data_IF_707186934274
#
_entry.id   IF_707186934274
#
_cell.length_a   1.000
_cell.length_b   1.000
_cell.length_c   1.000
_cell.angle_alpha   90.00
_cell.angle_beta   90.00
_cell.angle_gamma   90.00
#
_symmetry.space_group_name_H-M   'P 1'
#
loop_
_entity.id
_entity.type
_entity.pdbx_description
1 polymer ?
#
# COMPACT_ATOMS: atom_id res chain seq x y z
N UNK A 1 0.22 -15.55 -1.47
CA UNK A 1 1.44 -14.51 -1.69
C UNK A 1 2.10 -14.71 -0.19
N UNK A 2 3.08 -14.34 0.21
CA UNK A 2 4.10 -14.84 0.87
C UNK A 2 4.17 -13.28 1.72
N UNK A 3 4.37 -12.86 2.87
CA UNK A 3 3.98 -11.28 3.12
C UNK A 3 5.56 -10.81 2.84
N UNK A 4 5.21 -9.51 2.75
CA UNK A 4 6.93 -8.99 2.47
C UNK A 4 7.54 -8.82 3.47
N UNK A 5 8.63 -9.26 3.70
CA UNK A 5 9.73 -9.00 4.97
C UNK A 5 9.44 -7.82 5.42
N UNK A 6 9.14 -7.60 6.76
CA UNK A 6 8.53 -6.45 7.68
C UNK A 6 7.16 -6.45 8.16
N UNK A 7 6.50 -6.98 7.84
CA UNK A 7 5.21 -7.26 8.17
C UNK A 7 4.71 -8.11 9.54
N UNK A 8 5.70 -8.93 9.94
CA UNK A 8 5.45 -9.66 10.63
C UNK A 8 5.60 -8.87 12.01
N UNK A 9 6.43 -7.78 12.43
CA UNK A 9 6.85 -7.28 13.04
C UNK A 9 5.76 -5.97 13.43
N UNK A 10 4.30 -5.96 13.05
CA UNK A 10 3.44 -5.11 13.12
C UNK A 10 2.73 -5.75 13.76
N UNK A 11 2.43 -5.72 15.29
CA UNK A 11 1.26 -6.19 15.92
C UNK A 11 0.63 -5.36 17.08
N UNK A 12 0.89 -4.18 16.28
CA UNK A 12 0.03 -2.51 17.25
C UNK A 12 -0.67 -1.70 15.58
N UNK A 13 -1.98 -1.42 16.36
CA UNK A 13 -2.55 -0.37 15.23
C UNK A 13 -1.89 0.54 14.95
N UNK A 14 -1.20 1.32 15.98
CA UNK A 14 -0.26 2.24 15.55
C UNK A 14 0.94 2.28 15.19
N UNK A 15 1.11 0.95 14.80
CA UNK A 15 2.45 0.64 13.94
C UNK A 15 1.98 0.13 12.48
N UNK A 16 0.76 -0.48 12.46
CA UNK A 16 0.36 -0.25 11.00
C UNK A 16 -0.09 1.04 10.22
N UNK A 17 -0.96 1.92 11.23
CA UNK A 17 -1.31 3.37 10.45
C UNK A 17 0.40 3.75 10.13
N UNK A 18 1.40 4.13 10.96
CA UNK A 18 3.01 4.41 10.26
C UNK A 18 3.61 3.62 9.31
N UNK A 19 3.21 2.04 9.20
CA UNK A 19 3.83 1.39 7.86
C UNK A 19 2.68 1.84 6.69
N UNK A 20 1.49 2.00 6.53
CA UNK A 20 0.49 2.04 5.39
C UNK A 20 1.00 3.38 5.16
N UNK A 21 1.38 4.89 5.87
CA UNK A 21 1.73 5.78 5.89
C UNK A 21 3.11 6.15 4.68
N UNK A 22 3.92 5.24 5.06
CA UNK A 22 5.06 4.86 4.54
C UNK A 22 4.87 4.15 2.87
N UNK A 23 4.09 2.91 2.57
CA UNK A 23 3.60 2.72 1.97
C UNK A 23 2.79 3.60 1.04
N UNK A 24 2.14 4.59 1.22
CA UNK A 24 1.17 5.49 0.52
C UNK A 24 2.30 6.57 -0.31
N UNK A 25 3.41 6.81 -0.25
CA UNK A 25 4.85 7.49 -0.66
C UNK A 25 5.27 6.77 -1.50
N UNK A 26 5.01 5.60 -1.85
CA UNK A 26 5.89 4.61 -2.74
C UNK A 26 4.84 5.00 -4.16
N UNK A 27 3.70 5.36 -4.03
CA UNK A 27 2.94 5.92 -5.24
C UNK A 27 3.01 6.32 -5.51
N UNK A 28 3.04 6.46 -7.28
CA UNK A 28 3.18 6.82 -8.42
C UNK A 28 3.06 8.92 -8.48
N UNK A 29 1.70 8.49 -8.00
CA UNK A 29 1.04 10.07 -8.23
C UNK A 29 0.27 10.62 -7.05
N UNK A 30 0.13 11.70 -6.79
CA UNK A 30 0.47 12.92 -5.71
C UNK A 30 -1.66 12.75 -5.27
N UNK A 31 -2.34 12.55 -6.10
CA UNK A 31 -4.09 12.28 -6.08
C UNK A 31 -3.91 10.37 -5.68
N UNK A 32 -3.26 9.78 -5.60
CA UNK A 32 -3.27 8.24 -5.56
C UNK A 32 -2.78 8.26 -3.82
N UNK A 33 -1.96 9.05 -3.38
CA UNK A 33 -1.70 9.35 -2.45
C UNK A 33 -2.05 10.22 -1.42
N UNK A 34 -2.91 11.00 -2.01
CA UNK A 34 -4.44 11.41 -0.82
C UNK A 34 -5.38 10.56 -1.03
N UNK A 35 -5.80 9.73 -1.68
CA UNK A 35 -7.20 9.08 -1.82
C UNK A 35 -6.73 7.98 -0.45
N UNK A 36 -5.52 7.28 -0.98
CA UNK A 36 -5.36 6.25 0.07
C UNK A 36 -4.93 6.66 1.79
N UNK A 37 -4.30 8.09 1.72
CA UNK A 37 -4.29 8.64 2.96
C UNK A 37 -5.54 8.87 3.70
N UNK A 38 -6.40 9.97 2.93
CA UNK A 38 -7.90 9.11 3.38
C UNK A 38 -8.63 7.93 3.91
N UNK A 39 -8.18 6.76 3.12
CA UNK A 39 -8.77 5.51 3.51
C UNK A 39 -8.38 5.01 4.05
N UNK A 40 -7.05 5.27 4.68
CA UNK A 40 -6.03 4.81 5.62
C UNK A 40 -6.90 5.45 7.04
N UNK A 41 -7.06 6.94 6.87
CA UNK A 41 -7.90 7.54 8.21
C UNK A 41 -9.01 6.82 8.49
N UNK A 42 -9.88 6.77 7.38
CA UNK A 42 -10.81 6.28 7.48
C UNK A 42 -11.15 5.31 7.75
N UNK A 43 -10.31 4.20 7.96
CA UNK A 43 -10.26 2.44 8.11
C UNK A 43 -10.02 2.66 9.76
N UNK A 44 -8.80 3.65 10.30
CA UNK A 44 -7.80 3.89 11.13
C UNK A 44 -9.27 4.06 12.54
N UNK A 45 -10.18 5.50 12.15
CA UNK A 45 -11.25 5.62 12.82
C UNK A 45 -12.37 4.83 13.11
N UNK A 46 -12.59 4.06 12.02
CA UNK A 46 -13.92 2.81 12.45
C UNK A 46 -13.86 1.84 12.97
N UNK A 47 -12.27 1.58 13.41
CA UNK A 47 -12.30 0.36 14.47
C UNK A 47 -11.44 0.67 15.55
N UNK A 48 -11.79 2.09 15.85
CA UNK A 48 -10.80 2.60 17.27
C UNK A 48 -11.59 2.12 18.26
N UNK A 49 -12.96 1.78 18.20
CA UNK A 49 -13.69 1.17 19.64
C UNK A 49 -13.02 -0.60 19.79
N UNK A 50 -12.33 -1.32 18.68
CA UNK A 50 -12.36 -2.07 18.87
C UNK A 50 -11.38 -2.76 20.13
N UNK A 51 -11.59 -3.77 20.73
CA UNK A 51 -10.66 -3.99 21.86
C UNK A 51 -10.13 -5.62 22.08
N UNK A 52 -10.75 -6.39 21.03
CA UNK A 52 -10.15 -7.74 21.08
C UNK A 52 -9.05 -7.55 20.33
N UNK A 53 -8.19 -8.95 20.76
CA UNK A 53 -6.55 -8.50 20.49
C UNK A 53 -6.51 -9.47 18.91
N UNK A 54 -7.66 -10.59 18.85
CA UNK A 54 -7.52 -11.78 17.93
C UNK A 54 -8.48 -10.70 16.53
N UNK A 55 -9.28 -9.94 16.69
CA UNK A 55 -10.12 -9.54 15.85
C UNK A 55 -8.77 -8.31 15.47
N UNK A 56 -8.45 -7.28 16.39
CA UNK A 56 -7.42 -6.42 15.95
C UNK A 56 -6.20 -6.82 15.22
N UNK A 57 -5.56 -8.54 15.24
CA UNK A 57 -4.43 -8.49 15.01
C UNK A 57 -5.32 -9.27 13.48
N UNK A 58 -6.73 -10.12 13.03
CA UNK A 58 -6.92 -10.54 11.88
C UNK A 58 -7.33 -8.87 11.09
N UNK A 59 -7.58 -7.83 11.24
CA UNK A 59 -7.91 -6.64 10.88
C UNK A 59 -6.27 -6.26 10.36
N UNK A 60 -5.31 -6.03 11.51
CA UNK A 60 -3.60 -5.98 10.58
C UNK A 60 -3.09 -6.66 9.72
N UNK A 61 -3.41 -8.44 9.77
CA UNK A 61 -3.13 -9.03 8.72
C UNK A 61 -3.89 -8.43 7.32
N UNK A 62 -4.89 -8.38 7.38
CA UNK A 62 -5.57 -8.32 6.34
C UNK A 62 -5.42 -6.79 5.44
N UNK A 63 -5.26 -5.87 6.33
CA UNK A 63 -4.72 -4.74 5.40
C UNK A 63 -2.71 -4.54 5.23
N UNK A 64 -1.93 -5.50 6.00
CA UNK A 64 -1.19 -5.56 5.02
C UNK A 64 -1.19 -6.25 3.70
N UNK A 65 -1.97 -7.34 3.78
CA UNK A 65 -2.16 -8.14 2.66
C UNK A 65 -2.69 -7.16 1.25
N UNK A 66 -4.18 -6.37 1.91
CA UNK A 66 -4.35 -5.50 1.00
C UNK A 66 -2.85 -4.24 0.63
N UNK A 67 -2.34 -4.07 1.25
CA UNK A 67 -1.50 -2.89 1.04
C UNK A 67 -0.72 -3.59 0.00
N UNK A 68 0.27 -4.23 0.15
CA UNK A 68 1.28 -5.35 -0.57
C UNK A 68 0.32 -5.62 -1.71
N UNK A 69 -0.55 -6.28 -2.24
CA UNK A 69 -1.17 -6.32 -3.48
C UNK A 69 -1.87 -4.89 -3.94
N UNK A 70 -1.75 -3.75 -3.54
CA UNK A 70 -2.20 -2.46 -4.01
C UNK A 70 -0.98 -2.34 -4.48
N UNK A 71 0.60 -2.04 -4.06
CA UNK A 71 2.00 -1.91 -4.32
C UNK A 71 2.52 -2.93 -5.41
N UNK A 72 2.31 -4.23 -5.11
CA UNK A 72 2.27 -5.29 -6.23
C UNK A 72 1.59 -4.42 -7.44
N UNK A 73 0.78 -4.59 -7.97
CA UNK A 73 -0.17 -3.93 -8.79
C UNK A 73 0.20 -2.73 -9.53
N UNK A 74 -0.07 -1.60 -8.51
CA UNK A 74 0.33 -0.04 -8.84
C UNK A 74 1.75 -0.15 -9.36
N UNK A 75 2.72 -0.51 -8.89
CA UNK A 75 3.94 -0.90 -9.18
C UNK A 75 4.18 -1.34 -10.62
N UNK A 76 4.07 -2.26 -10.19
CA UNK A 76 4.04 -3.46 -12.09
C UNK A 76 3.17 -2.01 -12.88
N UNK A 77 2.55 -1.70 -13.03
CA UNK A 77 1.98 -0.53 -13.87
C UNK A 77 2.32 0.31 -14.58
N UNK A 78 3.41 1.27 -13.02
CA UNK A 78 4.35 2.10 -13.33
C UNK A 78 5.36 1.86 -14.21
N UNK A 79 5.94 1.03 -13.84
CA UNK A 79 7.25 0.23 -14.07
C UNK A 79 7.04 -0.41 -15.75
N UNK A 80 5.90 -1.20 -16.02
CA UNK A 80 5.70 -1.39 -17.50
C UNK A 80 4.84 0.00 -18.06
N UNK A 81 4.31 0.56 -17.93
CA UNK A 81 4.06 1.96 -18.66
C UNK A 81 5.43 3.08 -19.34
N UNK A 82 6.58 2.75 -18.58
CA UNK A 82 7.51 3.51 -18.38
C UNK A 82 8.51 2.59 -19.22
N UNK A 83 8.42 1.38 -19.10
CA UNK A 83 8.87 0.72 -19.82
C UNK A 83 8.46 0.82 -21.49
N UNK A 84 7.60 0.79 -21.90
CA UNK A 84 6.37 0.75 -23.23
C UNK A 84 7.00 1.94 -23.53
N UNK A 85 6.46 3.37 -22.82
CA UNK A 85 6.76 4.50 -23.51
C UNK A 85 8.41 5.19 -23.50
N UNK A 86 9.21 4.42 -22.78
CA UNK A 86 11.03 4.76 -23.16
C UNK A 86 11.12 3.68 -24.46
N UNK A 87 10.45 2.55 -24.79
CA UNK A 87 10.52 1.29 -25.79
C UNK A 87 9.91 2.23 -26.99
N UNK A 88 8.89 3.21 -27.14
CA UNK A 88 8.38 4.20 -28.21
C UNK A 88 9.13 5.07 -28.42
N UNK A 89 10.02 5.73 -27.18
CA UNK A 89 10.82 7.01 -27.63
C UNK A 89 12.11 6.50 -27.90
N UNK A 90 12.63 5.73 -28.11
CA UNK A 90 13.92 4.50 -28.75
C UNK A 90 13.60 4.27 -30.10
N UNK A 91 12.63 3.83 -30.40
CA UNK A 91 11.51 3.48 -31.66
C UNK A 91 11.29 4.98 -32.82
N UNK A 92 11.10 5.85 -32.22
CA UNK A 92 10.76 7.53 -33.06
C UNK A 92 12.36 8.02 -33.33
N UNK A 93 13.05 7.32 -32.64
CA UNK A 93 14.75 8.26 -33.68
C UNK A 93 15.07 7.20 -34.00
N UNK A 94 15.06 6.08 -34.97
CA UNK A 94 15.30 5.74 -36.51
C UNK A 94 14.42 6.06 -37.22
#
# INVERSE_FOLDING_TARGET
MPPLVGAELIQTPVQLYRYLLRCCRQLPTTTMQQHYRHAIRQGYNSHSDEDDPERIQMIIQRAIADADWILDKVCLWSVSALTVLLSFCQLQRV
#
